data_IF_659685956644
#
_entry.id   IF_659685956644
#
_cell.length_a   1.000
_cell.length_b   1.000
_cell.length_c   1.000
_cell.angle_alpha   90.00
_cell.angle_beta   90.00
_cell.angle_gamma   90.00
#
_symmetry.space_group_name_H-M   'P 1'
#
loop_
_entity.id
_entity.type
_entity.pdbx_description
1 polymer ?
#
# COMPACT_ATOMS: atom_id res chain seq x y z
N UNK A 1 8.37 -13.86 -1.64
CA UNK A 1 7.81 -13.97 -2.83
C UNK A 1 8.65 -14.54 -3.86
N UNK A 2 8.43 -14.68 -4.80
CA UNK A 2 8.73 -14.58 -6.38
C UNK A 2 10.38 -14.03 -6.67
N UNK A 3 11.42 -15.06 -7.01
CA UNK A 3 12.40 -13.99 -7.33
C UNK A 3 12.94 -14.96 -8.97
N UNK A 4 13.73 -13.26 -9.56
CA UNK A 4 13.98 -13.62 -10.89
C UNK A 4 15.59 -14.14 -10.53
N UNK A 5 15.66 -14.77 -12.48
CA UNK A 5 17.29 -15.24 -12.51
C UNK A 5 18.54 -14.61 -11.75
N UNK A 6 18.31 -13.51 -11.57
CA UNK A 6 19.15 -12.61 -10.64
C UNK A 6 19.46 -12.31 -9.40
N UNK A 7 18.14 -13.24 -8.87
CA UNK A 7 17.86 -13.21 -7.36
C UNK A 7 17.03 -12.22 -6.66
N UNK A 8 16.68 -11.06 -7.58
CA UNK A 8 15.69 -9.99 -7.30
C UNK A 8 14.51 -10.51 -7.12
N UNK A 9 13.77 -9.55 -6.04
CA UNK A 9 12.36 -9.91 -6.13
C UNK A 9 11.36 -9.47 -6.95
N UNK A 10 10.30 -10.32 -7.83
CA UNK A 10 10.00 -10.46 -8.96
C UNK A 10 8.29 -10.84 -8.33
N UNK A 11 7.64 -10.73 -9.10
CA UNK A 11 5.70 -11.18 -8.80
C UNK A 11 4.92 -10.76 -7.52
N UNK A 12 4.35 -11.51 -6.86
CA UNK A 12 3.89 -10.85 -5.72
C UNK A 12 4.41 -11.84 -4.69
N UNK A 13 4.31 -10.47 -3.58
CA UNK A 13 5.61 -10.80 -2.25
C UNK A 13 5.29 -9.80 -1.17
N UNK A 14 5.63 -10.27 0.24
CA UNK A 14 5.76 -9.97 0.97
C UNK A 14 6.94 -9.44 1.73
N UNK A 15 7.37 -7.74 1.61
CA UNK A 15 8.67 -7.76 2.68
C UNK A 15 8.54 -7.09 3.75
N UNK A 16 9.04 -7.33 4.62
CA UNK A 16 9.42 -6.93 6.31
C UNK A 16 10.28 -6.20 5.79
N UNK A 17 10.82 -4.89 6.77
CA UNK A 17 11.88 -3.67 7.15
C UNK A 17 12.02 -4.18 8.27
N UNK A 18 13.44 -3.75 8.75
CA UNK A 18 13.63 -3.51 9.70
C UNK A 18 13.21 -2.35 10.94
N UNK A 19 12.88 -1.53 10.40
CA UNK A 19 11.79 -0.92 11.43
C UNK A 19 10.29 -1.22 11.79
N UNK A 20 10.34 -1.85 11.25
CA UNK A 20 8.64 -2.84 11.35
C UNK A 20 7.66 -2.54 10.56
N UNK A 21 8.05 -1.78 9.55
CA UNK A 21 7.12 -1.83 8.02
C UNK A 21 7.04 -2.86 7.32
N UNK A 22 5.76 -2.96 6.78
CA UNK A 22 5.63 -4.20 5.68
C UNK A 22 5.07 -4.03 4.50
N UNK A 23 5.61 -4.20 3.43
CA UNK A 23 4.92 -4.30 2.00
C UNK A 23 4.24 -5.21 1.91
N UNK A 24 2.63 -4.95 0.96
CA UNK A 24 2.53 -6.90 0.29
C UNK A 24 1.99 -6.16 -0.91
N UNK A 25 2.50 -6.62 -1.79
CA UNK A 25 1.90 -6.24 -3.07
C UNK A 25 3.22 -6.96 -4.14
N UNK A 26 2.94 -6.35 -5.60
CA UNK A 26 3.99 -6.57 -6.99
C UNK A 26 5.26 -6.21 -6.78
N UNK A 27 6.17 -7.08 -7.26
CA UNK A 27 7.77 -6.40 -7.49
C UNK A 27 8.14 -6.63 -8.46
N UNK A 28 8.96 -6.35 -9.05
CA UNK A 28 9.58 -6.42 -10.45
C UNK A 28 11.48 -5.92 -10.13
N UNK A 29 12.37 -6.55 -9.97
CA UNK A 29 13.68 -6.13 -10.09
C UNK A 29 14.00 -5.94 -8.56
N UNK A 30 13.46 -6.33 -7.84
CA UNK A 30 13.35 -5.90 -6.30
C UNK A 30 13.16 -4.33 -6.26
N UNK A 31 12.18 -3.58 -7.44
CA UNK A 31 11.45 -2.94 -6.79
C UNK A 31 9.99 -3.08 -6.73
N UNK A 32 9.86 -2.05 -6.23
CA UNK A 32 7.65 -2.01 -6.01
C UNK A 32 7.39 -1.38 -7.71
N UNK A 33 6.20 -2.37 -7.74
CA UNK A 33 6.12 -2.22 -8.97
C UNK A 33 4.81 -2.99 -9.23
N UNK A 34 3.60 -1.87 -9.46
CA UNK A 34 2.24 -2.40 -9.49
C UNK A 34 1.40 -2.38 -8.29
N UNK A 35 0.17 -2.43 -8.03
CA UNK A 35 -0.71 -2.40 -6.25
C UNK A 35 0.28 -3.12 -5.81
N UNK A 36 -0.14 -2.04 -4.34
CA UNK A 36 0.44 -3.32 -2.90
C UNK A 36 0.12 -2.28 -1.85
N UNK A 37 0.15 -2.44 -0.62
CA UNK A 37 -0.30 -2.52 0.86
C UNK A 37 1.09 -2.07 1.27
N UNK A 38 1.38 -0.74 1.62
CA UNK A 38 2.44 -0.37 2.92
C UNK A 38 1.73 -0.36 3.85
N UNK A 39 2.17 -1.09 4.86
CA UNK A 39 1.94 -0.83 6.32
C UNK A 39 3.50 -0.28 7.14
N UNK A 40 2.93 1.13 7.52
CA UNK A 40 3.89 1.87 8.40
C UNK A 40 4.17 1.28 9.50
N UNK A 41 5.62 1.26 9.99
CA UNK A 41 5.63 0.82 11.72
C UNK A 41 4.94 1.89 12.97
N UNK A 42 4.31 3.10 12.50
CA UNK A 42 3.65 3.93 13.11
C UNK A 42 1.94 3.55 13.10
N UNK A 43 1.58 2.09 12.40
CA UNK A 43 0.25 1.73 12.16
C UNK A 43 -0.63 2.65 11.26
N UNK A 44 0.24 3.52 10.69
CA UNK A 44 -0.36 3.80 8.97
C UNK A 44 -0.35 2.84 8.00
N UNK A 45 -1.45 2.94 7.05
CA UNK A 45 -1.42 1.64 6.14
C UNK A 45 -1.64 2.19 4.64
N UNK A 46 -0.94 2.48 3.86
CA UNK A 46 -0.94 2.91 2.53
C UNK A 46 -1.58 1.95 1.68
N UNK A 47 -2.52 1.75 0.40
CA UNK A 47 -2.89 1.22 -0.62
C UNK A 47 -2.82 1.77 -1.68
N UNK A 48 -1.80 1.67 -2.91
CA UNK A 48 -1.49 2.54 -3.78
C UNK A 48 -0.52 2.06 -4.94
N UNK A 49 -0.57 2.43 -6.13
CA UNK A 49 -0.18 1.55 -7.16
C UNK A 49 1.64 2.63 -6.94
N UNK A 50 2.46 1.89 -7.40
CA UNK A 50 3.87 1.84 -7.16
C UNK A 50 4.46 1.86 -8.51
N UNK A 51 5.65 2.39 -9.35
CA UNK A 51 6.83 2.53 -10.26
C UNK A 51 7.66 2.76 -9.76
N UNK A 52 8.86 2.19 -10.03
CA UNK A 52 9.94 2.29 -9.59
C UNK A 52 9.91 2.60 -8.03
N UNK A 53 9.59 1.71 -7.37
CA UNK A 53 9.37 1.80 -5.85
C UNK A 53 8.65 3.40 -5.13
N UNK A 54 8.25 4.11 -6.57
CA UNK A 54 7.71 5.15 -5.95
C UNK A 54 6.24 4.91 -6.39
N UNK A 55 5.11 5.46 -5.32
CA UNK A 55 3.52 5.56 -5.64
C UNK A 55 3.23 6.35 -6.86
N UNK A 56 2.34 6.15 -7.24
CA UNK A 56 1.48 7.16 -8.83
C UNK A 56 0.56 7.01 -8.58
N UNK A 57 -0.27 8.53 -9.33
CA UNK A 57 -1.93 8.35 -9.56
C UNK A 57 -2.50 7.94 -8.22
N UNK A 58 -3.98 7.43 -8.28
CA UNK A 58 -4.39 7.63 -6.89
C UNK A 58 -4.48 6.12 -5.92
N UNK A 59 -4.69 6.71 -4.46
CA UNK A 59 -4.74 5.76 -3.17
C UNK A 59 -5.29 5.96 -2.12
N UNK A 60 -5.01 5.35 -0.97
CA UNK A 60 -5.73 5.50 -0.14
C UNK A 60 -4.83 5.17 0.96
N UNK A 61 -4.98 6.07 2.15
CA UNK A 61 -4.26 6.27 3.75
C UNK A 61 -5.06 5.81 4.53
N UNK A 62 -5.43 4.57 5.48
CA UNK A 62 -5.67 4.39 6.76
C UNK A 62 -4.70 5.03 7.79
N UNK A 63 -4.96 5.72 8.99
CA UNK A 63 -4.85 5.71 9.81
C UNK A 63 -4.53 5.11 11.22
N UNK A 64 -3.28 4.91 11.56
CA UNK A 64 -2.98 3.96 13.24
C UNK A 64 -4.13 4.17 13.56
N UNK A 65 -5.20 5.85 13.95
CA UNK A 65 -6.31 5.49 14.64
C UNK A 65 -7.48 4.59 14.64
N UNK A 66 -7.51 3.99 13.29
CA UNK A 66 -8.97 3.00 12.86
C UNK A 66 -9.88 4.09 12.63
N UNK A 67 -9.76 4.97 12.43
CA UNK A 67 -11.42 5.69 12.47
C UNK A 67 -11.32 6.99 11.42
N UNK A 68 -10.06 7.41 10.89
CA UNK A 68 -9.69 8.16 9.54
C UNK A 68 -9.22 7.57 8.25
N UNK A 69 -9.38 7.81 7.24
CA UNK A 69 -9.02 8.13 6.12
C UNK A 69 -8.26 8.98 5.25
N UNK A 70 -7.43 9.35 4.45
CA UNK A 70 -6.94 10.20 3.32
C UNK A 70 -7.13 9.77 1.99
N UNK A 71 -7.81 10.30 1.07
CA UNK A 71 -7.34 9.71 -0.73
C UNK A 71 -6.12 10.46 -0.94
N UNK A 72 -5.13 10.00 -1.78
CA UNK A 72 -4.22 10.30 -1.65
C UNK A 72 -4.03 10.67 -3.39
N UNK A 73 -3.13 11.53 -3.85
CA UNK A 73 -3.06 11.64 -5.66
C UNK A 73 -1.50 12.17 -5.05
N UNK A 74 -0.86 11.52 -6.35
CA UNK A 74 0.73 11.23 -6.38
C UNK A 74 1.24 11.37 -4.98
N UNK A 75 1.11 10.46 -3.96
CA UNK A 75 1.07 10.94 -2.48
C UNK A 75 0.72 11.27 -1.93
N UNK A 76 0.25 12.17 -2.18
CA UNK A 76 -0.32 13.97 -1.60
C UNK A 76 -1.52 13.99 -0.96
N UNK A 77 -2.11 13.63 0.57
CA UNK A 77 -2.89 13.47 1.48
C UNK A 77 -4.11 14.84 0.27
N UNK A 78 -5.05 14.32 -0.27
CA UNK A 78 -5.80 15.42 -1.20
C UNK A 78 -7.60 15.63 -0.35
N UNK A 79 -7.70 14.58 0.77
CA UNK A 79 -9.25 14.54 1.50
C UNK A 79 -9.12 13.59 2.15
N UNK A 80 -9.22 14.21 3.87
CA UNK A 80 -9.93 12.81 4.46
C UNK A 80 -11.28 12.54 4.21
N UNK A 81 -11.80 11.12 4.10
CA UNK A 81 -12.45 10.47 3.97
C UNK A 81 -12.82 9.21 4.62
N UNK A 82 -13.92 8.95 4.73
CA UNK A 82 -14.44 7.73 5.99
C UNK A 82 -13.81 6.66 5.57
N UNK A 83 -13.50 5.34 6.50
CA UNK A 83 -13.25 4.17 5.97
C UNK A 83 -13.83 3.38 4.82
N UNK A 84 -15.11 3.62 4.84
CA UNK A 84 -15.84 2.76 4.07
C UNK A 84 -15.66 4.06 2.68
N UNK A 85 -15.57 5.04 2.65
CA UNK A 85 -15.33 5.95 1.81
C UNK A 85 -13.79 5.12 1.16
N UNK A 86 -12.94 4.82 1.97
CA UNK A 86 -11.76 4.48 1.80
C UNK A 86 -11.33 3.30 0.77
N UNK A 87 -12.52 2.02 1.56
CA UNK A 87 -12.61 0.56 0.88
C UNK A 87 -13.29 0.98 -0.29
N UNK A 88 -13.93 1.70 -0.57
CA UNK A 88 -14.45 1.48 -1.93
C UNK A 88 -14.09 2.57 -3.21
N UNK A 89 -12.57 3.43 -2.34
CA UNK A 89 -12.08 3.91 -3.10
C UNK A 89 -11.13 2.83 -3.47
N UNK A 90 -10.48 2.19 -2.55
CA UNK A 90 -9.65 0.86 -3.08
C UNK A 90 -10.08 0.24 -4.01
N UNK A 91 -11.40 -0.58 -3.52
CA UNK A 91 -11.80 -1.55 -4.73
C UNK A 91 -12.18 -1.11 -6.07
N UNK A 92 -12.75 0.38 -6.48
CA UNK A 92 -12.83 1.45 -7.24
C UNK A 92 -11.50 1.28 -7.99
N UNK A 93 -10.68 0.91 -7.51
CA UNK A 93 -9.17 1.56 -8.06
C UNK A 93 -8.89 0.35 -8.63
N UNK A 94 -8.68 -1.10 -8.21
CA UNK A 94 -8.40 -1.93 -8.26
C UNK A 94 -7.11 -2.68 -7.23
N UNK A 95 -6.91 -1.47 -6.23
CA UNK A 95 -6.08 -1.83 -5.21
C UNK A 95 -6.45 -2.67 -4.12
N UNK A 96 -5.16 -3.31 -3.56
CA UNK A 96 -5.68 -4.32 -2.53
C UNK A 96 -5.88 -3.51 -1.34
N UNK A 97 -7.12 -4.10 -0.32
CA UNK A 97 -7.43 -4.10 0.90
C UNK A 97 -6.27 -4.52 2.04
N UNK A 98 -6.06 -3.79 3.04
CA UNK A 98 -5.24 -3.82 3.88
C UNK A 98 -6.03 -5.08 5.04
N UNK A 99 -4.92 -6.59 5.66
CA UNK A 99 -5.88 -7.28 6.47
C UNK A 99 -4.55 -7.92 7.35
N UNK A 100 -5.44 -7.18 8.69
CA UNK A 100 -6.71 -6.81 8.63
C UNK A 100 -6.92 -5.04 9.04
N UNK A 101 -7.68 -4.63 8.69
CA UNK A 101 -8.07 -2.97 8.62
C UNK A 101 -7.74 -2.35 9.63
N UNK A 102 -6.93 -0.98 9.75
CA UNK A 102 -6.61 -0.45 10.97
C UNK A 102 -7.96 -0.35 11.78
N UNK A 103 -7.92 -0.84 13.01
CA UNK A 103 -8.99 -0.10 14.08
C UNK A 103 -9.97 -1.37 14.18
N UNK A 104 -9.96 -2.71 13.30
CA UNK A 104 -10.51 -3.76 13.21
C UNK A 104 -10.11 -4.65 14.38
#
# INVERSE_FOLDING_TARGET
GERNEAGEAEGRGVCRYPDGAVYDGEWKADKKEGRGVYRFADGVVDSCFYKQSAPVGEGVRWLADGQRAWRLRNWHRVEEISLEEARQTAERLGLPLPSPLPGA
#
